data_IF_706405081621
#
_entry.id   IF_706405081621
#
_cell.length_a   1.000
_cell.length_b   1.000
_cell.length_c   1.000
_cell.angle_alpha   90.00
_cell.angle_beta   90.00
_cell.angle_gamma   90.00
#
_symmetry.space_group_name_H-M   'P 1'
#
loop_
_entity.id
_entity.type
_entity.pdbx_description
1 polymer ?
#
# COMPACT_ATOMS: atom_id res chain seq x y z
N UNK A 1 -3.19 -12.65 3.38
CA UNK A 1 -2.09 -11.89 2.86
C UNK A 1 -0.71 -12.86 3.19
N UNK A 2 0.68 -11.90 2.72
CA UNK A 2 1.70 -12.41 2.76
C UNK A 2 2.40 -11.68 4.09
N UNK A 3 3.15 -12.40 4.55
CA UNK A 3 3.54 -12.11 5.74
C UNK A 3 5.16 -12.47 6.03
N UNK A 4 5.41 -11.71 6.93
CA UNK A 4 7.18 -12.66 7.54
C UNK A 4 7.03 -13.49 9.03
N UNK A 5 7.74 -14.09 8.83
CA UNK A 5 7.81 -15.49 9.93
C UNK A 5 8.38 -14.81 11.35
N UNK A 6 7.76 -14.94 12.65
CA UNK A 6 8.40 -14.07 13.60
C UNK A 6 7.85 -15.40 14.32
N UNK A 7 8.23 -14.72 15.89
CA UNK A 7 7.66 -14.99 17.12
C UNK A 7 6.73 -14.60 17.18
N UNK A 8 5.49 -14.88 18.00
CA UNK A 8 4.00 -14.35 18.47
C UNK A 8 4.41 -12.94 19.41
N UNK A 9 5.33 -13.18 19.76
CA UNK A 9 6.03 -11.98 20.91
C UNK A 9 6.38 -11.05 20.02
N UNK A 10 7.55 -11.29 19.15
CA UNK A 10 8.29 -10.36 18.09
C UNK A 10 6.87 -9.36 17.26
N UNK A 11 6.30 -10.30 16.77
CA UNK A 11 5.19 -9.78 15.67
C UNK A 11 4.44 -8.98 16.53
N UNK A 12 3.81 -9.17 18.24
CA UNK A 12 3.03 -8.20 18.63
C UNK A 12 4.40 -6.78 19.09
N UNK A 13 4.99 -7.11 19.64
CA UNK A 13 6.26 -5.98 19.87
C UNK A 13 6.34 -5.08 18.52
N UNK A 14 6.31 -5.38 17.71
CA UNK A 14 6.88 -4.14 16.42
C UNK A 14 5.16 -3.97 14.81
N UNK A 15 4.19 -4.39 16.32
CA UNK A 15 2.79 -3.58 15.62
C UNK A 15 2.25 -4.24 14.77
N UNK A 16 2.60 -5.53 14.31
CA UNK A 16 2.12 -6.66 13.72
C UNK A 16 0.99 -7.22 13.52
N UNK A 17 0.02 -7.93 12.94
CA UNK A 17 -0.92 -8.99 13.47
C UNK A 17 -0.67 -10.20 12.83
N UNK A 18 -1.09 -11.20 13.60
CA UNK A 18 -0.94 -12.85 13.62
C UNK A 18 -1.77 -13.37 12.81
N UNK A 19 -1.74 -13.60 11.47
CA UNK A 19 -2.23 -14.01 9.86
C UNK A 19 -2.00 -15.42 10.02
N UNK A 20 -1.88 -16.61 11.05
CA UNK A 20 -1.68 -17.87 11.05
C UNK A 20 0.04 -18.20 11.27
N UNK A 21 0.11 -19.91 11.04
CA UNK A 21 1.17 -20.31 11.74
C UNK A 21 2.65 -20.52 10.62
N UNK A 22 3.65 -20.49 11.26
CA UNK A 22 5.08 -20.28 9.88
C UNK A 22 5.97 -21.73 10.68
N UNK A 23 7.20 -21.83 9.75
CA UNK A 23 7.94 -22.45 10.44
C UNK A 23 7.64 -23.61 11.39
N UNK A 24 6.49 -24.76 11.02
CA UNK A 24 5.92 -26.12 10.69
C UNK A 24 5.42 -25.44 12.84
N UNK A 25 4.86 -24.29 12.92
CA UNK A 25 3.74 -24.00 14.08
C UNK A 25 5.17 -23.36 15.01
N UNK A 26 6.23 -23.14 15.14
CA UNK A 26 7.12 -22.78 15.82
C UNK A 26 7.13 -21.10 15.76
N UNK A 27 6.51 -20.32 14.56
CA UNK A 27 6.35 -18.92 14.56
C UNK A 27 4.76 -18.74 14.19
N UNK A 28 4.62 -17.50 13.84
CA UNK A 28 3.55 -16.54 13.02
C UNK A 28 3.71 -16.21 11.94
N UNK A 29 2.86 -16.09 11.09
CA UNK A 29 2.77 -15.03 9.73
C UNK A 29 2.77 -13.88 10.33
N UNK A 30 4.00 -13.20 10.53
CA UNK A 30 3.25 -11.88 10.63
C UNK A 30 2.75 -10.61 9.36
N UNK A 31 1.54 -9.58 9.49
CA UNK A 31 1.39 -8.89 8.71
C UNK A 31 1.69 -7.36 9.09
N UNK A 32 1.92 -6.59 8.71
CA UNK A 32 2.42 -4.96 9.08
C UNK A 32 1.02 -4.11 8.40
N UNK A 33 0.18 -3.38 8.98
CA UNK A 33 -0.74 -2.63 8.25
C UNK A 33 -0.41 -1.20 8.48
N UNK A 34 -0.60 -0.29 7.74
CA UNK A 34 -0.87 1.14 7.60
C UNK A 34 -1.89 1.63 7.28
N UNK A 35 -2.62 2.50 8.18
CA UNK A 35 -4.10 3.00 7.19
C UNK A 35 -4.18 4.43 7.78
N UNK A 36 -2.80 4.75 8.86
CA UNK A 36 -3.44 6.48 9.29
C UNK A 36 -2.23 7.28 7.72
N UNK A 37 -3.15 8.34 7.41
CA UNK A 37 -2.65 9.01 6.24
C UNK A 37 -1.57 10.36 6.80
N UNK A 38 -0.22 10.15 5.65
CA UNK A 38 0.82 11.49 6.67
C UNK A 38 1.71 10.20 6.69
N UNK A 39 1.82 8.93 7.21
CA UNK A 39 2.29 7.95 7.70
C UNK A 39 3.81 7.56 6.74
N UNK A 40 5.27 7.23 7.15
CA UNK A 40 5.59 6.26 6.41
C UNK A 40 5.84 4.86 6.97
N UNK A 41 6.20 4.38 5.97
CA UNK A 41 6.25 2.82 5.30
C UNK A 41 7.72 2.13 5.98
N UNK A 42 8.37 1.69 6.63
CA UNK A 42 9.59 1.70 6.83
C UNK A 42 10.16 -0.05 6.93
N UNK A 43 9.26 -0.53 6.87
CA UNK A 43 9.12 -2.18 6.91
C UNK A 43 8.64 -2.89 4.91
N UNK A 44 9.60 -3.64 5.27
CA UNK A 44 9.23 -4.50 4.08
C UNK A 44 7.82 -5.33 4.07
N UNK A 45 6.90 -5.67 2.85
CA UNK A 45 5.73 -6.22 2.88
C UNK A 45 4.73 -5.99 4.10
N UNK A 46 4.82 -4.73 3.63
CA UNK A 46 3.43 -3.18 4.42
C UNK A 46 2.22 -3.52 3.93
N UNK A 47 1.00 -3.37 3.95
CA UNK A 47 -0.14 -3.36 3.35
C UNK A 47 -0.49 -1.84 4.05
N UNK A 48 -0.75 -1.20 2.68
CA UNK A 48 -1.57 0.29 2.94
C UNK A 48 -2.33 -0.22 2.44
N UNK A 49 -3.65 0.80 3.34
CA UNK A 49 -4.73 1.47 3.21
C UNK A 49 -5.84 2.59 3.49
N UNK A 50 -6.56 2.90 2.37
CA UNK A 50 -7.05 4.23 3.00
C UNK A 50 -7.87 3.91 4.51
N UNK A 51 -7.82 5.27 4.94
CA UNK A 51 -8.51 4.73 6.53
C UNK A 51 -9.50 4.01 6.88
N UNK A 52 -10.34 4.43 5.54
CA UNK A 52 -11.54 4.01 6.25
C UNK A 52 -11.76 2.07 5.68
N UNK A 53 -11.05 1.52 5.50
CA UNK A 53 -10.91 0.06 4.42
C UNK A 53 -11.71 -0.97 5.28
N UNK A 54 -11.93 -1.58 4.96
CA UNK A 54 -12.62 -1.93 3.61
C UNK A 54 -13.64 -1.11 3.13
N UNK A 55 -14.41 -0.22 3.97
CA UNK A 55 -15.77 0.82 3.34
C UNK A 55 -14.83 1.75 2.53
N UNK A 56 -15.19 2.58 1.69
CA UNK A 56 -15.59 3.08 1.22
C UNK A 56 -15.02 5.04 2.04
N UNK A 57 -13.53 5.41 1.06
CA UNK A 57 -13.12 6.92 2.00
C UNK A 57 -13.56 7.65 1.54
N UNK A 58 -14.70 8.83 2.20
CA UNK A 58 -15.78 9.94 2.04
C UNK A 58 -14.82 11.26 2.37
N UNK A 59 -13.79 11.20 2.89
CA UNK A 59 -13.07 12.32 2.97
C UNK A 59 -12.39 13.10 1.79
N UNK A 60 -12.60 14.27 1.30
CA UNK A 60 -11.89 15.08 0.18
C UNK A 60 -10.92 15.27 0.77
N UNK A 61 -9.55 15.60 0.12
CA UNK A 61 -8.47 15.89 -0.43
C UNK A 61 -6.87 14.95 -0.38
N UNK A 62 -5.93 15.05 -0.07
CA UNK A 62 -5.24 14.24 -0.75
C UNK A 62 -4.02 13.51 0.70
N UNK A 63 -4.52 11.79 0.41
CA UNK A 63 -3.72 11.38 1.59
C UNK A 63 -2.12 11.14 0.99
N UNK A 64 -1.42 11.08 1.56
CA UNK A 64 0.12 10.70 0.88
C UNK A 64 0.70 9.94 1.95
N UNK A 65 1.24 8.70 1.59
CA UNK A 65 2.18 8.13 2.18
C UNK A 65 3.76 7.79 1.51
N UNK A 66 4.56 7.44 2.82
CA UNK A 66 5.73 8.05 2.27
C UNK A 66 6.72 6.08 2.48
N UNK A 67 7.14 5.56 0.87
CA UNK A 67 7.67 4.71 0.96
C UNK A 67 9.29 4.82 1.54
N UNK A 68 9.63 4.46 2.59
CA UNK A 68 11.43 4.30 3.23
C UNK A 68 11.46 3.26 2.45
N UNK A 69 13.09 3.01 2.08
CA UNK A 69 13.66 1.93 1.62
C UNK A 69 14.55 1.59 3.25
N UNK A 70 14.29 0.10 3.11
CA UNK A 70 14.41 -0.63 4.43
C UNK A 70 16.00 -0.59 4.47
N UNK A 71 16.78 -0.46 3.61
CA UNK A 71 18.35 -0.25 3.65
C UNK A 71 18.53 0.44 2.13
N UNK A 72 20.11 0.66 1.74
CA UNK A 72 20.55 1.28 0.90
C UNK A 72 20.59 0.97 -0.33
N UNK A 73 20.69 -1.15 0.07
CA UNK A 73 20.79 -1.69 -1.34
C UNK A 73 19.90 -2.32 -2.32
N UNK A 74 18.56 -1.46 -2.01
CA UNK A 74 17.13 -1.65 -2.73
C UNK A 74 17.36 -0.87 -3.78
N UNK A 75 17.18 -0.94 -5.19
CA UNK A 75 17.30 -0.46 -6.42
C UNK A 75 15.85 -0.37 -6.64
N UNK A 76 14.68 -1.32 -6.41
CA UNK A 76 13.19 -1.17 -6.63
C UNK A 76 12.85 -1.10 -5.30
N UNK A 77 11.43 -0.45 -5.72
CA UNK A 77 10.33 -0.26 -4.79
C UNK A 77 9.27 -1.87 -5.77
N UNK A 78 8.28 -2.52 -5.44
CA UNK A 78 7.22 -3.00 -5.95
C UNK A 78 5.85 -2.58 -5.27
N UNK A 79 5.09 -2.20 -6.39
CA UNK A 79 3.86 -1.86 -5.36
C UNK A 79 2.77 -3.12 -6.31
N UNK A 80 2.07 -4.49 -5.30
CA UNK A 80 0.87 -5.00 -5.44
C UNK A 80 0.10 -4.49 -4.89
N UNK A 81 -1.28 -4.43 -6.32
CA UNK A 81 -2.47 -3.85 -6.28
C UNK A 81 -3.41 -5.31 -5.41
N UNK A 82 -3.92 -5.08 -4.48
CA UNK A 82 -4.60 -5.88 -4.27
C UNK A 82 -6.09 -6.03 -3.90
N UNK A 83 -6.60 -4.72 -3.75
CA UNK A 83 -7.77 -4.08 -4.22
C UNK A 83 -7.75 -2.71 -4.00
N UNK A 84 -8.17 -2.06 -5.87
CA UNK A 84 -7.96 -0.76 -5.73
C UNK A 84 -9.36 -0.45 -6.39
N UNK A 85 -10.69 0.43 -5.42
CA UNK A 85 -11.22 0.96 -6.90
C UNK A 85 -11.56 2.11 -6.21
N UNK A 86 -11.36 3.20 -7.39
CA UNK A 86 -11.35 4.53 -7.36
C UNK A 86 -12.52 5.05 -7.96
N UNK A 87 -13.03 5.78 -8.03
CA UNK A 87 -14.06 7.21 -9.22
C UNK A 87 -13.97 6.66 -10.71
N UNK A 88 -14.94 6.52 -11.75
CA UNK A 88 -13.60 6.31 -12.81
C UNK A 88 -14.29 7.93 -13.48
N UNK A 89 -13.02 7.64 -14.32
CA UNK A 89 -13.14 8.99 -15.15
C UNK A 89 -14.10 9.33 -16.08
N UNK A 90 -14.48 10.51 -16.23
CA UNK A 90 -15.85 11.06 -17.31
C UNK A 90 -15.53 10.78 -18.57
N UNK A 91 -14.04 10.96 -19.00
CA UNK A 91 -13.63 11.05 -20.35
C UNK A 91 -12.19 9.81 -20.60
N UNK A 92 -12.61 9.24 -19.69
CA UNK A 92 -11.70 8.30 -20.01
C UNK A 92 -10.20 8.49 -19.34
N UNK A 93 -9.91 9.91 -19.28
CA UNK A 93 -8.37 9.91 -19.13
C UNK A 93 -8.79 10.04 -17.57
N UNK A 94 -7.47 10.14 -16.31
CA UNK A 94 -7.58 10.36 -14.97
C UNK A 94 -7.55 11.93 -15.05
N UNK A 95 -7.52 12.58 -16.18
CA UNK A 95 -7.47 14.17 -15.70
C UNK A 95 -7.97 15.26 -15.34
N UNK A 96 -9.65 14.96 -14.88
CA UNK A 96 -10.67 16.09 -14.99
C UNK A 96 -10.32 16.22 -13.33
N UNK A 97 -10.97 17.38 -12.87
CA UNK A 97 -11.39 17.89 -11.39
C UNK A 97 -11.71 17.20 -10.30
N UNK A 98 -12.30 15.94 -10.83
CA UNK A 98 -13.40 15.39 -9.70
C UNK A 98 -13.27 14.27 -9.70
N UNK A 99 -12.09 13.55 -9.80
CA UNK A 99 -12.25 11.75 -10.15
C UNK A 99 -10.85 11.74 -9.13
N UNK A 100 -11.34 10.56 -8.19
CA UNK A 100 -9.88 9.70 -7.02
C UNK A 100 -9.14 9.69 -8.05
N UNK A 101 -7.81 9.73 -7.48
CA UNK A 101 -6.57 9.53 -8.21
C UNK A 101 -5.07 9.05 -7.50
N UNK A 102 -4.78 7.69 -7.59
CA UNK A 102 -3.55 7.33 -6.78
C UNK A 102 -2.38 7.95 -8.00
N UNK A 103 -1.50 8.29 -7.37
CA UNK A 103 -0.27 9.06 -8.35
C UNK A 103 0.98 8.63 -7.22
N UNK A 104 1.96 8.09 -8.05
CA UNK A 104 2.93 8.58 -7.18
C UNK A 104 4.49 9.18 -7.43
N UNK A 105 5.25 9.52 -6.43
CA UNK A 105 6.42 10.52 -6.71
C UNK A 105 7.42 9.56 -5.99
N UNK A 106 8.49 9.59 -7.06
CA UNK A 106 9.75 9.76 -6.82
C UNK A 106 11.03 10.56 -6.65
N UNK A 107 11.71 10.57 -5.72
CA UNK A 107 13.09 11.19 -5.53
C UNK A 107 13.50 11.16 -6.79
N UNK A 108 13.31 10.15 -7.80
CA UNK A 108 14.41 9.81 -8.58
C UNK A 108 13.87 11.00 -10.14
N UNK A 109 13.15 11.62 -10.05
CA UNK A 109 11.84 11.57 -11.09
C UNK A 109 11.67 10.63 -11.88
N UNK A 110 11.37 9.84 -11.48
CA UNK A 110 10.79 8.32 -12.24
C UNK A 110 9.44 8.51 -11.87
N UNK A 111 8.95 8.28 -13.28
CA UNK A 111 7.61 8.19 -13.21
C UNK A 111 7.11 6.54 -13.38
N UNK A 112 6.02 5.97 -12.51
CA UNK A 112 5.65 5.00 -12.93
C UNK A 112 4.53 5.03 -14.29
N UNK A 113 4.44 4.02 -14.75
CA UNK A 113 3.18 4.12 -16.15
C UNK A 113 1.80 4.59 -15.40
N UNK A 114 1.12 5.17 -15.98
CA UNK A 114 -0.47 6.02 -15.44
C UNK A 114 0.51 7.38 -15.11
N UNK A 115 1.06 8.02 -16.05
CA UNK A 115 1.41 9.32 -15.26
C UNK A 115 0.46 10.88 -14.95
N UNK A 116 -0.65 10.33 -15.19
CA UNK A 116 -1.57 11.23 -14.70
C UNK A 116 -2.32 10.85 -13.26
N UNK A 117 -1.63 9.71 -12.46
CA UNK A 117 -2.63 8.70 -12.07
C UNK A 117 -3.30 8.11 -12.15
N UNK A 118 -3.59 6.64 -11.43
CA UNK A 118 -4.30 5.57 -11.69
C UNK A 118 -6.06 6.12 -11.59
N UNK A 119 -6.65 5.63 -11.80
CA UNK A 119 -8.39 6.11 -11.67
C UNK A 119 -8.82 4.63 -12.11
N UNK A 120 -10.47 4.57 -11.51
CA UNK A 120 -10.86 3.95 -11.86
C UNK A 120 -11.53 2.55 -11.03
N UNK A 121 -12.02 1.89 -11.43
CA UNK A 121 -12.00 0.14 -10.83
C UNK A 121 -11.20 -0.50 -11.76
N UNK A 122 -11.03 -1.90 -10.66
CA UNK A 122 -10.39 -3.04 -11.44
C UNK A 122 -9.29 -2.81 -11.53
N UNK A 123 -8.24 -2.19 -11.13
CA UNK A 123 -6.73 -2.50 -10.78
C UNK A 123 -5.98 -3.32 -10.31
N UNK A 124 -6.43 -4.82 -10.39
CA UNK A 124 -5.79 -5.75 -9.74
C UNK A 124 -4.72 -6.17 -10.21
N UNK A 125 -3.35 -6.47 -9.70
CA UNK A 125 -2.46 -6.74 -10.11
C UNK A 125 -1.29 -6.50 -9.70
N UNK A 126 0.16 -6.49 -10.59
CA UNK A 126 1.47 -6.22 -10.14
C UNK A 126 1.67 -5.03 -11.00
N UNK A 127 2.07 -4.02 -10.40
CA UNK A 127 2.41 -2.98 -11.59
C UNK A 127 3.68 -1.88 -11.11
#
# INVERSE_FOLDING_TARGET
DHGTCFTSEECADNGGTSDGNCASGFGVCCTFKVSTCGTSVTRNITYITNPSYPTAYTTSGTCTYTINRVNDNICQIRLDFDNLVLTEPATGECSNTNTDKLTFTSPSGYVPPGSGGLCGDNVSGSH
#
